data_IF_503361929025
#
_entry.id   IF_503361929025
#
_cell.length_a   1.000
_cell.length_b   1.000
_cell.length_c   1.000
_cell.angle_alpha   90.00
_cell.angle_beta   90.00
_cell.angle_gamma   90.00
#
_symmetry.space_group_name_H-M   'P 1'
#
loop_
_entity.id
_entity.type
_entity.pdbx_description
1 polymer ?
#
# COMPACT_ATOMS: atom_id res chain seq x y z
N UNK A 1 11.46 31.99 9.33
CA UNK A 1 10.85 30.80 10.28
C UNK A 1 8.92 30.63 9.56
N UNK A 2 9.05 30.15 9.02
CA UNK A 2 7.63 29.53 8.77
C UNK A 2 7.42 28.02 8.72
N UNK A 3 6.73 27.69 9.81
CA UNK A 3 6.71 26.70 10.72
C UNK A 3 5.67 26.28 10.64
N UNK A 4 4.43 25.86 10.15
CA UNK A 4 2.80 24.98 10.68
C UNK A 4 2.28 25.42 9.30
N UNK A 5 2.10 24.64 8.03
CA UNK A 5 1.03 24.74 7.13
C UNK A 5 0.89 23.10 7.11
N UNK A 6 1.86 22.12 7.39
CA UNK A 6 1.27 20.62 6.42
C UNK A 6 1.24 19.32 7.64
N UNK A 7 0.08 19.73 8.83
CA UNK A 7 -0.09 18.67 8.95
C UNK A 7 -1.85 18.78 9.44
N UNK A 8 -2.29 17.92 9.06
CA UNK A 8 -3.75 16.79 8.69
C UNK A 8 -4.49 16.73 7.45
N UNK A 9 -3.98 17.29 6.37
CA UNK A 9 -4.93 17.22 5.21
C UNK A 9 -4.90 15.87 4.08
N UNK A 10 -3.28 15.51 3.91
CA UNK A 10 -3.41 14.25 3.36
C UNK A 10 -3.36 12.76 4.12
N UNK A 11 -4.83 13.06 4.56
CA UNK A 11 -4.94 11.24 4.62
C UNK A 11 -6.03 10.98 3.17
N UNK A 12 -5.31 11.21 2.05
CA UNK A 12 -6.32 10.49 0.89
C UNK A 12 -6.99 9.07 1.10
N UNK A 13 -8.51 9.80 1.65
CA UNK A 13 -9.14 8.35 1.34
C UNK A 13 -9.03 8.13 -0.32
N UNK A 14 -8.45 7.20 -0.11
CA UNK A 14 -9.05 6.24 -1.35
C UNK A 14 -9.72 5.30 -1.20
N UNK A 15 -10.97 5.88 -1.53
CA UNK A 15 -12.65 4.85 -1.56
C UNK A 15 -12.95 4.70 -3.12
N UNK A 16 -12.38 4.02 -3.55
CA UNK A 16 -12.95 3.16 -4.56
C UNK A 16 -13.20 1.30 -4.35
N UNK A 17 -14.12 0.80 -4.22
CA UNK A 17 -14.49 0.06 -5.31
C UNK A 17 -16.18 -0.21 -4.86
N UNK A 18 -16.88 0.13 -5.83
CA UNK A 18 -18.60 -0.04 -5.65
C UNK A 18 -18.96 -0.90 -5.45
N UNK A 19 -19.97 -1.65 -4.02
CA UNK A 19 -19.66 -2.70 -3.41
C UNK A 19 -20.84 -3.67 -4.21
N UNK A 20 -20.68 -4.46 -4.27
CA UNK A 20 -21.83 -6.14 -4.31
C UNK A 20 -21.65 -5.42 -2.57
N UNK A 21 -23.00 -5.22 -1.79
CA UNK A 21 -22.89 -5.09 -0.35
C UNK A 21 -23.10 -6.33 0.37
N UNK A 22 -21.86 -6.69 0.12
CA UNK A 22 -20.75 -7.64 1.49
C UNK A 22 -20.84 -6.94 2.38
N UNK A 23 -21.83 -7.48 3.71
CA UNK A 23 -22.04 -7.40 5.06
C UNK A 23 -20.66 -8.15 5.56
N UNK A 24 -19.59 -7.06 5.87
CA UNK A 24 -18.35 -8.02 7.06
C UNK A 24 -18.65 -8.60 7.33
N UNK A 25 -19.82 -8.40 8.45
CA UNK A 25 -19.95 -8.86 9.36
C UNK A 25 -20.38 -10.39 9.68
N UNK A 26 -21.60 -10.71 8.58
CA UNK A 26 -21.74 -11.65 8.43
C UNK A 26 -20.57 -12.98 8.09
N UNK A 27 -19.83 -12.57 7.04
CA UNK A 27 -18.39 -13.44 6.18
C UNK A 27 -17.57 -13.46 7.34
N UNK A 28 -17.31 -12.69 8.42
CA UNK A 28 -16.39 -12.58 9.58
C UNK A 28 -17.27 -14.18 10.80
N UNK A 29 -18.33 -13.74 10.94
CA UNK A 29 -19.15 -14.52 11.66
C UNK A 29 -19.26 -15.78 11.41
N UNK A 30 -19.14 -16.17 9.95
CA UNK A 30 -19.53 -17.46 9.06
C UNK A 30 -17.83 -17.97 9.60
N UNK A 31 -16.60 -17.10 9.10
CA UNK A 31 -15.40 -17.65 9.62
C UNK A 31 -15.14 -17.73 10.57
N UNK A 32 -15.30 -17.65 11.51
CA UNK A 32 -15.43 -17.73 13.13
C UNK A 32 -15.81 -18.95 13.55
N UNK A 33 -16.98 -19.08 13.26
CA UNK A 33 -17.51 -20.29 13.14
C UNK A 33 -17.16 -21.49 12.90
N UNK A 34 -16.31 -21.17 11.88
CA UNK A 34 -15.89 -22.05 10.54
C UNK A 34 -14.40 -22.92 11.39
N UNK A 35 -13.73 -21.66 12.05
CA UNK A 35 -12.45 -21.57 12.93
C UNK A 35 -12.44 -22.62 13.94
N UNK A 36 -13.66 -22.11 15.09
CA UNK A 36 -14.67 -22.82 15.89
C UNK A 36 -14.38 -24.63 15.85
N UNK A 37 -15.26 -24.74 14.73
CA UNK A 37 -15.37 -25.84 14.41
C UNK A 37 -14.03 -26.67 13.96
N UNK A 38 -13.20 -26.31 13.43
CA UNK A 38 -12.24 -26.63 12.84
C UNK A 38 -10.57 -25.58 12.86
N UNK A 39 -9.19 -25.82 13.84
CA UNK A 39 -8.48 -25.23 14.06
C UNK A 39 -7.56 -25.22 13.00
N UNK A 40 -8.03 -25.19 11.58
CA UNK A 40 -6.58 -25.23 10.67
C UNK A 40 -6.04 -24.33 10.25
N UNK A 41 -4.90 -24.12 10.07
CA UNK A 41 -4.05 -22.96 9.07
C UNK A 41 -4.98 -22.34 8.15
N UNK A 42 -5.63 -22.67 7.48
CA UNK A 42 -6.22 -22.29 5.98
C UNK A 42 -7.71 -21.45 6.65
N UNK A 43 -8.76 -22.13 7.57
CA UNK A 43 -9.17 -21.63 8.02
C UNK A 43 -9.06 -19.87 9.34
N UNK A 44 -8.46 -20.34 9.56
CA UNK A 44 -7.80 -18.94 10.03
C UNK A 44 -6.90 -17.50 9.46
N UNK A 45 -6.17 -18.12 8.20
CA UNK A 45 -5.91 -17.13 7.54
C UNK A 45 -6.97 -16.54 6.81
N UNK A 46 -8.26 -17.78 6.66
CA UNK A 46 -9.06 -16.84 6.32
C UNK A 46 -10.03 -15.83 6.82
N UNK A 47 -10.07 -15.87 7.77
CA UNK A 47 -10.46 -15.37 8.67
C UNK A 47 -9.58 -13.96 9.03
N UNK A 48 -8.17 -14.13 9.08
CA UNK A 48 -7.75 -12.70 9.41
C UNK A 48 -7.59 -12.34 8.04
N UNK A 49 -7.93 -12.17 6.82
CA UNK A 49 -8.05 -11.95 5.78
C UNK A 49 -9.51 -11.02 5.50
N UNK A 50 -10.38 -11.92 6.18
CA UNK A 50 -11.61 -11.03 6.35
C UNK A 50 -11.52 -9.67 7.08
N UNK A 51 -11.07 -10.02 8.45
CA UNK A 51 -10.49 -8.75 9.81
C UNK A 51 -9.89 -7.99 8.59
N UNK A 52 -8.69 -7.78 7.81
CA UNK A 52 -8.25 -7.23 7.00
C UNK A 52 -8.81 -6.44 6.11
N UNK A 53 -9.67 -6.91 5.39
CA UNK A 53 -10.43 -6.44 4.66
C UNK A 53 -12.02 -5.70 5.08
N UNK A 54 -12.33 -6.19 6.44
CA UNK A 54 -12.95 -5.43 7.31
C UNK A 54 -12.45 -4.01 7.83
N UNK A 55 -10.88 -3.95 7.68
CA UNK A 55 -9.68 -2.98 8.65
C UNK A 55 -9.79 -2.87 9.55
N UNK A 56 -10.15 -4.40 10.45
CA UNK A 56 -10.25 -5.03 12.03
C UNK A 56 -8.90 -5.20 12.44
N UNK A 57 -7.68 -4.57 11.95
CA UNK A 57 -6.42 -4.84 11.96
C UNK A 57 -5.72 -5.23 13.16
N UNK A 58 -6.33 -5.42 14.21
CA UNK A 58 -5.76 -5.77 15.38
C UNK A 58 -6.40 -7.28 15.53
N UNK A 59 -7.41 -7.43 15.17
CA UNK A 59 -7.89 -9.00 15.31
C UNK A 59 -6.98 -9.87 13.89
N UNK A 60 -6.54 -9.59 12.66
CA UNK A 60 -6.02 -9.35 11.68
C UNK A 60 -4.54 -10.01 12.27
N UNK A 61 -3.80 -9.00 12.78
CA UNK A 61 -2.27 -9.38 13.30
C UNK A 61 -2.41 -10.16 14.58
N UNK A 62 -3.48 -10.61 14.92
CA UNK A 62 -3.76 -11.69 16.08
C UNK A 62 -3.85 -12.86 15.65
N UNK A 63 -4.84 -12.84 14.15
CA UNK A 63 -5.36 -14.14 13.87
C UNK A 63 -3.63 -14.56 13.13
N UNK A 64 -3.08 -13.67 12.12
CA UNK A 64 -1.73 -13.89 11.36
C UNK A 64 -0.50 -14.21 12.35
N UNK A 65 -0.47 -13.70 12.79
CA UNK A 65 0.60 -13.72 14.36
C UNK A 65 0.84 -15.39 14.72
N UNK A 66 -0.92 -16.02 14.73
CA UNK A 66 -0.54 -17.22 15.53
C UNK A 66 -0.65 -18.09 14.41
N UNK A 67 -1.27 -17.96 12.98
CA UNK A 67 -0.78 -18.63 11.80
C UNK A 67 0.38 -18.73 11.38
N UNK A 68 1.53 -17.99 11.83
CA UNK A 68 3.28 -17.73 11.63
C UNK A 68 3.76 -18.57 12.81
N UNK A 69 3.03 -19.43 13.63
CA UNK A 69 3.60 -20.17 14.54
C UNK A 69 4.54 -21.62 14.54
N UNK A 70 4.88 -22.18 14.60
CA UNK A 70 5.48 -23.34 14.54
C UNK A 70 6.16 -23.47 12.94
N UNK A 71 5.54 -24.39 12.32
CA UNK A 71 5.84 -24.99 10.73
C UNK A 71 5.52 -24.12 9.46
N UNK A 72 4.52 -23.00 10.21
CA UNK A 72 4.45 -22.10 9.08
C UNK A 72 4.95 -21.06 9.27
N UNK A 73 6.10 -20.46 9.62
CA UNK A 73 7.01 -19.01 10.47
C UNK A 73 7.45 -18.83 8.97
N UNK A 74 7.77 -19.25 7.95
CA UNK A 74 7.92 -18.84 7.09
C UNK A 74 7.15 -18.89 5.90
N UNK A 75 5.49 -18.83 5.86
CA UNK A 75 5.24 -18.86 4.56
C UNK A 75 4.79 -17.09 4.61
N UNK A 76 5.33 -17.43 2.87
CA UNK A 76 5.12 -16.35 2.42
C UNK A 76 3.73 -15.21 2.47
N UNK A 77 2.75 -15.77 2.01
CA UNK A 77 1.52 -15.28 1.88
C UNK A 77 1.21 -14.54 2.91
N UNK A 78 1.20 -15.29 3.89
CA UNK A 78 1.01 -14.85 5.45
C UNK A 78 1.65 -14.03 6.22
N UNK A 79 3.12 -14.23 5.76
CA UNK A 79 3.76 -12.77 6.00
C UNK A 79 3.74 -11.76 5.49
N UNK A 80 3.59 -11.48 4.07
CA UNK A 80 3.14 -10.57 3.30
C UNK A 80 2.41 -9.64 3.77
N UNK A 81 0.87 -10.48 4.06
CA UNK A 81 -0.38 -10.13 4.80
C UNK A 81 -0.12 -9.49 5.96
N UNK A 82 0.83 -10.17 6.86
CA UNK A 82 0.47 -9.51 8.24
C UNK A 82 1.84 -8.54 8.41
N UNK A 83 2.76 -8.27 7.07
CA UNK A 83 3.04 -6.93 6.54
C UNK A 83 2.50 -5.43 6.05
N UNK A 84 1.38 -5.86 5.48
CA UNK A 84 0.07 -5.27 5.16
C UNK A 84 -0.52 -4.80 5.93
N UNK A 85 -0.88 -5.73 7.10
CA UNK A 85 -1.95 -4.92 8.17
C UNK A 85 -0.87 -4.50 9.24
N UNK A 86 0.30 -4.38 9.31
CA UNK A 86 0.82 -3.54 10.13
C UNK A 86 1.36 -2.36 9.75
N UNK A 87 1.44 -2.11 8.27
CA UNK A 87 1.13 -0.93 7.64
C UNK A 87 -0.40 -0.18 7.53
N UNK A 88 -1.01 -0.69 7.49
CA UNK A 88 -2.32 0.14 7.43
C UNK A 88 -2.74 0.54 8.90
N UNK A 89 -2.51 -0.23 9.96
CA UNK A 89 -2.12 0.33 11.08
C UNK A 89 -1.07 1.13 12.06
N UNK A 90 -0.59 1.88 11.22
CA UNK A 90 0.94 2.78 11.30
C UNK A 90 1.71 2.17 12.18
N UNK A 91 1.64 0.83 12.19
CA UNK A 91 2.80 0.40 13.33
C UNK A 91 4.37 0.32 12.17
N UNK A 92 4.71 1.27 11.86
CA UNK A 92 5.69 1.07 10.79
C UNK A 92 7.10 0.58 11.01
N UNK A 93 7.55 0.74 12.22
CA UNK A 93 8.76 0.08 13.15
C UNK A 93 8.64 -1.32 13.02
N UNK A 94 7.40 -1.76 13.29
CA UNK A 94 6.93 -3.47 13.36
C UNK A 94 7.24 -4.02 11.65
N UNK A 95 6.65 -3.00 10.63
CA UNK A 95 6.85 -3.67 9.21
C UNK A 95 8.25 -3.04 8.97
N UNK A 96 9.15 -2.64 9.38
CA UNK A 96 10.69 -2.73 9.61
C UNK A 96 11.55 -3.70 10.00
N UNK A 97 10.86 -4.54 11.29
CA UNK A 97 11.61 -5.25 11.63
C UNK A 97 10.87 -7.01 11.24
N UNK A 98 9.62 -6.71 10.59
CA UNK A 98 9.38 -7.93 9.95
C UNK A 98 9.47 -8.45 8.55
N UNK A 99 9.79 -7.42 7.99
CA UNK A 99 10.09 -7.42 6.33
C UNK A 99 11.41 -8.87 6.08
N UNK A 100 12.13 -8.81 7.25
CA UNK A 100 13.50 -10.05 6.95
C UNK A 100 12.55 -11.16 6.79
N UNK A 101 11.61 -11.66 7.09
CA UNK A 101 11.04 -13.15 6.77
C UNK A 101 10.80 -13.21 5.15
N UNK A 102 10.78 -12.18 4.66
CA UNK A 102 10.30 -12.63 3.13
C UNK A 102 10.89 -11.44 2.18
N UNK A 103 11.89 -10.28 2.61
CA UNK A 103 12.78 -9.82 1.88
C UNK A 103 13.34 -9.96 1.14
N UNK A 104 14.54 -11.48 0.89
CA UNK A 104 15.10 -12.50 0.07
C UNK A 104 14.16 -12.75 -0.75
N UNK A 105 12.97 -12.88 -0.69
CA UNK A 105 12.52 -14.24 -2.05
C UNK A 105 11.97 -12.72 -3.14
N UNK A 106 12.61 -13.78 -4.14
CA UNK A 106 12.51 -12.92 -5.37
C UNK A 106 10.97 -12.57 -5.68
N UNK A 107 9.88 -13.10 -5.15
CA UNK A 107 8.51 -12.76 -4.78
C UNK A 107 8.30 -11.72 -4.62
N UNK A 108 9.21 -11.04 -3.66
CA UNK A 108 9.09 -9.45 -2.81
C UNK A 108 9.16 -8.14 -3.64
N UNK A 109 10.23 -8.22 -4.65
CA UNK A 109 10.80 -7.02 -5.39
C UNK A 109 10.37 -6.07 -6.05
N UNK A 110 9.08 -6.81 -6.02
CA UNK A 110 8.01 -5.88 -7.01
C UNK A 110 6.44 -6.63 -6.34
N UNK A 111 6.67 -6.62 -5.25
CA UNK A 111 5.33 -7.15 -4.55
C UNK A 111 4.62 -5.51 -3.96
N UNK A 112 3.04 -5.47 -3.62
CA UNK A 112 2.71 -4.69 -2.95
C UNK A 112 3.27 -4.97 -1.45
N UNK A 113 3.75 -5.77 -0.78
CA UNK A 113 4.24 -5.83 0.80
C UNK A 113 6.17 -4.87 0.76
N UNK A 114 6.70 -5.21 -1.04
CA UNK A 114 7.78 -4.55 -1.02
C UNK A 114 7.46 -2.72 -1.32
N UNK A 115 6.46 -2.42 -1.63
CA UNK A 115 5.87 -1.13 -1.80
C UNK A 115 5.15 -0.53 -0.64
N UNK A 116 4.92 -0.64 0.13
CA UNK A 116 4.03 -0.76 1.70
C UNK A 116 5.36 -0.76 2.59
N UNK A 117 6.32 -1.70 2.90
CA UNK A 117 7.87 -1.56 3.08
C UNK A 117 8.55 -0.23 2.65
N UNK A 118 8.65 0.22 1.31
CA UNK A 118 9.35 1.52 1.51
C UNK A 118 8.07 2.77 1.72
N UNK A 119 6.55 2.57 1.81
CA UNK A 119 6.13 3.49 2.38
C UNK A 119 6.85 3.64 4.07
N UNK A 120 6.59 3.00 4.50
CA UNK A 120 7.25 2.41 5.96
C UNK A 120 8.55 3.04 6.10
N UNK A 121 9.52 2.85 5.67
CA UNK A 121 11.21 3.46 5.16
C UNK A 121 10.99 5.48 5.22
N UNK A 122 10.30 5.43 4.52
CA UNK A 122 9.39 6.91 4.25
C UNK A 122 8.88 7.49 5.77
N UNK A 123 8.16 6.59 6.69
CA UNK A 123 7.58 7.46 7.56
C UNK A 123 8.65 7.09 8.60
N UNK A 124 9.45 6.40 8.82
CA UNK A 124 10.79 6.17 9.82
C UNK A 124 11.42 6.65 9.36
N UNK A 125 11.79 7.64 8.56
CA UNK A 125 12.97 8.54 7.90
C UNK A 125 14.30 7.73 7.27
N UNK A 126 14.44 6.92 6.30
CA UNK A 126 15.19 6.17 5.45
C UNK A 126 15.19 6.68 4.71
N UNK A 127 15.27 7.70 4.31
CA UNK A 127 14.29 8.39 2.78
C UNK A 127 15.15 7.72 1.82
N UNK A 128 16.53 7.43 1.79
CA UNK A 128 17.47 6.84 0.81
C UNK A 128 17.08 5.63 0.51
N UNK A 129 17.08 4.59 1.57
CA UNK A 129 15.80 2.96 0.77
C UNK A 129 14.92 3.39 0.43
N UNK A 130 14.14 4.36 1.07
CA UNK A 130 12.50 4.50 0.39
C UNK A 130 12.29 4.70 -1.01
N UNK A 131 12.95 5.54 -1.29
CA UNK A 131 13.30 6.16 -2.88
C UNK A 131 13.87 4.67 -3.40
N UNK A 132 14.89 4.01 -3.20
CA UNK A 132 15.78 2.55 -3.22
C UNK A 132 14.16 1.94 -3.90
N UNK A 133 13.43 1.63 -3.18
CA UNK A 133 12.20 0.60 -3.27
C UNK A 133 11.11 1.30 -4.41
N UNK A 134 11.06 2.54 -4.15
CA UNK A 134 10.07 3.56 -4.66
C UNK A 134 10.05 3.28 -6.49
N UNK A 135 11.47 3.71 -6.50
CA UNK A 135 11.43 3.57 -8.15
C UNK A 135 11.70 2.80 -9.04
N UNK A 136 11.29 1.50 -8.07
CA UNK A 136 11.21 0.04 -8.98
C UNK A 136 9.83 -0.50 -9.22
N UNK A 137 9.29 0.50 -8.60
CA UNK A 137 7.85 0.92 -9.27
C UNK A 137 7.35 1.72 -10.37
N UNK A 138 8.28 2.38 -10.40
CA UNK A 138 8.14 3.48 -11.77
C UNK A 138 8.36 2.55 -13.45
N UNK A 139 6.94 2.28 -14.04
CA UNK A 139 6.60 1.82 -14.95
C UNK A 139 5.99 2.67 -16.01
N UNK A 140 6.41 3.20 -17.26
CA UNK A 140 6.02 3.88 -17.73
C UNK A 140 4.56 3.38 -18.61
N UNK A 141 3.11 3.74 -18.53
CA UNK A 141 2.08 3.29 -19.29
C UNK A 141 1.19 2.22 -18.53
N UNK A 142 1.79 1.88 -16.91
CA UNK A 142 1.32 1.31 -15.77
C UNK A 142 1.84 1.92 -14.78
N UNK A 143 1.00 1.36 -13.45
CA UNK A 143 1.21 1.43 -11.96
C UNK A 143 1.14 3.05 -11.71
N UNK A 144 0.18 3.64 -12.65
CA UNK A 144 -0.60 5.49 -12.05
C UNK A 144 -0.27 5.48 -10.47
N UNK A 145 -0.68 4.71 -9.67
CA UNK A 145 -0.87 4.95 -8.94
C UNK A 145 0.14 4.99 -8.17
N UNK A 146 1.14 3.69 -7.95
CA UNK A 146 2.41 3.81 -7.86
C UNK A 146 3.05 4.67 -7.94
N UNK A 147 3.34 5.13 -9.23
CA UNK A 147 3.79 6.68 -9.59
C UNK A 147 3.51 7.70 -9.36
N UNK A 148 2.20 7.99 -8.94
CA UNK A 148 1.78 9.21 -8.41
C UNK A 148 2.00 8.91 -6.99
N UNK A 149 1.82 8.01 -6.14
CA UNK A 149 2.78 8.06 -4.71
C UNK A 149 4.40 8.28 -4.58
N UNK A 150 4.83 7.59 -5.72
CA UNK A 150 6.60 8.26 -6.34
C UNK A 150 6.50 9.81 -6.36
N UNK A 151 5.69 10.30 -7.13
CA UNK A 151 5.64 11.10 -7.14
C UNK A 151 5.20 12.89 -5.74
N UNK A 152 4.48 12.04 -4.95
CA UNK A 152 4.09 12.81 -3.21
C UNK A 152 5.00 12.36 -3.13
N UNK A 153 5.88 10.91 -2.86
CA UNK A 153 7.22 10.95 -1.81
C UNK A 153 8.17 12.17 -2.16
N UNK A 154 8.50 12.69 -4.07
CA UNK A 154 9.23 13.36 -4.02
C UNK A 154 9.53 15.02 -3.67
N UNK A 155 7.47 15.00 -3.81
CA UNK A 155 7.19 16.34 -3.07
C UNK A 155 7.71 16.26 -1.36
N UNK A 156 6.95 15.99 -1.04
CA UNK A 156 7.40 15.59 0.90
C UNK A 156 9.27 15.68 0.97
N UNK A 157 9.60 15.28 -0.02
CA UNK A 157 11.74 15.47 0.59
C UNK A 157 12.14 16.85 -0.05
N UNK A 158 10.98 17.52 -0.88
CA UNK A 158 11.44 18.72 -1.70
C UNK A 158 12.34 18.50 -2.81
N UNK A 159 12.08 17.16 -3.15
CA UNK A 159 12.94 16.58 -4.55
C UNK A 159 12.03 17.55 -5.85
N UNK A 160 12.01 18.92 -5.70
CA UNK A 160 10.04 19.00 -6.53
C UNK A 160 10.75 18.06 -8.14
N UNK A 161 11.88 18.96 -8.91
CA UNK A 161 12.28 18.30 -10.44
C UNK A 161 11.74 17.42 -10.52
N UNK A 162 12.30 16.43 -9.89
CA UNK A 162 12.40 14.83 -9.91
C UNK A 162 10.46 14.44 -9.73
N UNK A 163 9.53 15.17 -9.27
CA UNK A 163 8.46 15.37 -8.50
C UNK A 163 7.65 16.03 -9.91
N UNK A 164 8.26 16.61 -10.54
CA UNK A 164 7.57 17.92 -12.21
C UNK A 164 7.64 16.91 -13.46
N UNK A 165 9.51 16.05 -12.83
CA UNK A 165 9.41 15.29 -14.05
C UNK A 165 8.44 14.06 -14.15
N UNK A 166 7.97 13.67 -13.65
CA UNK A 166 7.29 12.27 -13.22
C UNK A 166 5.48 12.63 -13.29
N UNK A 167 5.13 13.72 -12.95
CA UNK A 167 4.15 14.38 -13.14
C UNK A 167 3.93 14.52 -14.60
N UNK A 168 4.88 15.50 -14.82
CA UNK A 168 4.60 15.61 -16.38
C UNK A 168 4.79 14.29 -17.85
N UNK A 169 5.59 13.16 -17.18
CA UNK A 169 5.18 11.77 -17.67
C UNK A 169 3.93 11.07 -18.03
N UNK A 170 3.62 11.28 -16.43
CA UNK A 170 2.51 10.78 -16.75
C UNK A 170 1.09 11.59 -17.40
N UNK A 171 1.16 12.46 -17.56
CA UNK A 171 0.23 13.87 -18.48
C UNK A 171 0.91 13.42 -20.23
N UNK A 172 1.65 13.61 -20.25
CA UNK A 172 2.16 13.18 -22.07
C UNK A 172 1.73 12.00 -22.50
N UNK A 173 1.99 10.83 -21.28
CA UNK A 173 1.22 9.52 -21.74
C UNK A 173 -0.27 9.57 -21.77
N UNK A 174 -0.60 10.28 -21.03
CA UNK A 174 -2.59 10.18 -20.79
C UNK A 174 -2.68 10.80 -22.38
N UNK A 175 -1.79 11.95 -22.81
CA UNK A 175 -2.36 11.92 -24.43
C UNK A 175 -2.75 10.63 -25.64
N UNK A 176 -1.64 9.93 -25.60
CA UNK A 176 -1.29 8.87 -26.28
C UNK A 176 -2.17 7.54 -26.07
N UNK A 177 -2.87 7.37 -25.10
CA UNK A 177 -3.82 6.15 -24.60
C UNK A 177 -4.91 5.86 -25.36
N UNK A 178 -4.80 4.99 -25.44
CA UNK A 178 -6.60 4.25 -25.83
C UNK A 178 -7.65 5.01 -25.16
N UNK A 179 -8.54 5.37 -25.49
CA UNK A 179 -10.17 5.99 -24.52
C UNK A 179 -10.50 4.81 -23.62
N UNK A 180 -9.94 3.40 -23.48
CA UNK A 180 -10.23 2.36 -22.33
C UNK A 180 -9.29 2.35 -21.64
N UNK A 181 -8.00 2.69 -21.53
CA UNK A 181 -6.77 2.90 -20.90
C UNK A 181 -6.75 4.08 -19.92
N UNK A 182 -7.16 5.24 -20.82
CA UNK A 182 -7.18 6.18 -20.20
C UNK A 182 -8.76 6.35 -18.49
N UNK A 183 -10.02 5.56 -19.05
CA UNK A 183 -10.71 5.52 -18.42
C UNK A 183 -10.47 5.02 -17.21
N UNK A 184 -9.89 3.95 -16.98
CA UNK A 184 -9.34 2.84 -16.28
C UNK A 184 -8.10 3.57 -15.45
N UNK A 185 -7.45 4.71 -15.68
CA UNK A 185 -7.12 5.39 -14.97
C UNK A 185 -6.86 6.69 -15.06
N UNK A 186 -8.19 7.47 -15.22
CA UNK A 186 -8.88 8.67 -15.31
C UNK A 186 -8.19 9.03 -13.87
N UNK A 187 -8.68 8.84 -12.97
CA UNK A 187 -8.53 9.76 -11.71
C UNK A 187 -7.38 9.81 -11.20
N UNK A 188 -6.55 8.70 -11.20
CA UNK A 188 -4.85 9.06 -11.04
C UNK A 188 -4.23 10.01 -12.10
N UNK A 189 -4.87 10.29 -13.16
CA UNK A 189 -4.17 10.57 -14.22
C UNK A 189 -4.33 12.77 -14.00
N UNK A 190 -5.88 12.69 -13.10
CA UNK A 190 -6.32 13.86 -13.02
C UNK A 190 -5.52 14.29 -11.42
N UNK A 191 -5.34 13.55 -10.87
CA UNK A 191 -4.87 13.79 -9.30
C UNK A 191 -3.69 14.41 -10.05
N UNK A 192 -2.67 13.60 -10.99
CA UNK A 192 -1.18 13.92 -11.52
C UNK A 192 -0.97 15.68 -11.99
N UNK A 193 -2.28 15.85 -12.87
CA UNK A 193 -2.19 17.20 -13.15
C UNK A 193 -2.84 17.91 -11.90
N UNK A 194 -3.33 17.54 -11.62
CA UNK A 194 -3.83 18.74 -10.41
C UNK A 194 -2.82 19.16 -10.05
N UNK A 195 -1.82 18.29 -9.20
CA UNK A 195 -0.53 18.18 -8.54
C UNK A 195 0.68 18.78 -9.59
N UNK A 196 0.52 18.89 -10.88
CA UNK A 196 1.26 19.43 -11.47
C UNK A 196 0.90 20.88 -11.59
N UNK A 197 -0.34 21.72 -11.70
CA UNK A 197 -0.52 22.31 -11.65
C UNK A 197 -0.88 23.66 -10.50
N UNK A 198 -0.68 22.88 -9.34
CA UNK A 198 -0.97 23.15 -8.47
C UNK A 198 0.32 24.18 -7.52
N UNK A 199 1.58 23.81 -8.88
CA UNK A 199 2.80 24.70 -8.83
C UNK A 199 3.32 24.34 -7.08
N UNK A 200 3.54 23.07 -7.65
CA UNK A 200 4.91 22.37 -6.93
C UNK A 200 5.80 23.56 -6.31
N UNK A 201 6.05 23.24 -4.74
CA UNK A 201 6.28 25.11 -4.17
C UNK A 201 7.67 25.91 -5.21
N UNK A 202 7.18 27.19 -4.73
CA UNK A 202 8.43 28.11 -5.38
C UNK A 202 9.14 28.41 -4.28
#
# INVERSE_FOLDING_TARGET
>A
MFLNVFQKQDIEKVQEEITTVINPTKIITDLEKKLMFSETFENRVALADAYLKAKMFDEAEGHYRTSLQGTFENDYYVNTQLLETLYFSSQFEKVLSHVGSIKDSPKFKKSRASFLYALALEKTGDIALAEEYLIKFDAPYSRYQERLELAKFYIRIDSIDKARALLKEIEEESVGMSKTSYKQNKILIKKAKDLLESGLGN
#
